data_IF_038451509028
#
_entry.id   IF_038451509028
#
_cell.length_a   1.000
_cell.length_b   1.000
_cell.length_c   1.000
_cell.angle_alpha   90.00
_cell.angle_beta   90.00
_cell.angle_gamma   90.00
#
_symmetry.space_group_name_H-M   'P 1'
#
loop_
_entity.id
_entity.type
_entity.pdbx_description
1 polymer ?
#
# COMPACT_ATOMS: atom_id res chain seq x y z
N UNK A 1 -45.47 7.22 -31.67
CA UNK A 1 -46.90 7.56 -31.25
C UNK A 1 -47.62 5.96 -31.11
N UNK A 2 -48.06 5.48 -29.96
CA UNK A 2 -48.62 4.12 -30.09
C UNK A 2 -47.95 2.97 -28.99
N UNK A 3 -46.87 3.55 -28.73
CA UNK A 3 -46.30 2.46 -28.06
C UNK A 3 -46.55 2.89 -26.62
N UNK A 4 -46.33 1.12 -26.17
CA UNK A 4 -47.02 1.06 -24.64
C UNK A 4 -45.76 1.30 -23.46
N UNK A 5 -46.23 1.63 -22.29
CA UNK A 5 -45.44 2.15 -21.39
C UNK A 5 -44.07 0.99 -21.37
N UNK A 6 -44.82 -0.15 -21.24
CA UNK A 6 -43.95 -1.85 -21.10
C UNK A 6 -42.55 -1.62 -22.28
N UNK A 7 -42.79 -1.16 -23.70
CA UNK A 7 -42.28 -1.56 -24.65
C UNK A 7 -41.31 -0.53 -24.79
N UNK A 8 -41.35 0.73 -24.26
CA UNK A 8 -40.42 1.58 -24.17
C UNK A 8 -39.44 1.26 -22.93
N UNK A 9 -39.68 0.70 -21.78
CA UNK A 9 -39.42 0.23 -20.63
C UNK A 9 -38.24 -0.94 -20.91
N UNK A 10 -38.88 -1.84 -21.72
CA UNK A 10 -38.23 -3.11 -22.00
C UNK A 10 -37.08 -2.29 -23.22
N UNK A 11 -37.12 -1.55 -23.80
CA UNK A 11 -36.14 -0.98 -24.67
C UNK A 11 -34.77 -0.20 -23.70
N UNK A 12 -35.42 0.84 -22.69
CA UNK A 12 -34.49 1.45 -22.33
C UNK A 12 -33.39 0.59 -21.45
N UNK A 13 -34.28 -0.40 -20.60
CA UNK A 13 -33.46 -1.26 -20.03
C UNK A 13 -32.49 -2.70 -20.90
N UNK A 14 -32.89 -2.67 -22.02
CA UNK A 14 -32.07 -3.76 -23.02
C UNK A 14 -31.02 -2.57 -23.98
N UNK A 15 -31.01 -1.43 -24.12
CA UNK A 15 -30.07 -0.43 -24.24
C UNK A 15 -29.04 -0.33 -22.90
N UNK A 16 -29.39 -0.25 -21.50
CA UNK A 16 -28.76 -0.39 -20.61
C UNK A 16 -27.54 -1.32 -20.01
N UNK A 17 -28.46 -2.28 -20.50
CA UNK A 17 -27.49 -3.63 -20.46
C UNK A 17 -26.98 -3.95 -21.60
N UNK A 18 -26.96 -3.38 -22.67
CA UNK A 18 -26.25 -3.49 -24.28
C UNK A 18 -24.92 -2.58 -23.99
N UNK A 19 -24.89 -1.47 -23.10
CA UNK A 19 -24.00 -0.46 -22.39
C UNK A 19 -23.17 -1.42 -21.87
N UNK A 20 -23.66 -1.75 -20.61
CA UNK A 20 -23.09 -2.83 -19.63
C UNK A 20 -22.10 -3.91 -19.91
N UNK A 21 -23.03 -4.41 -21.05
CA UNK A 21 -22.05 -5.67 -21.86
C UNK A 21 -21.15 -5.00 -22.60
N UNK A 22 -21.17 -3.64 -23.58
CA UNK A 22 -20.05 -3.41 -23.52
C UNK A 22 -18.54 -3.07 -23.16
N UNK A 23 -19.23 -1.94 -22.06
CA UNK A 23 -18.15 -2.06 -21.03
C UNK A 23 -17.39 -2.71 -20.42
N UNK A 24 -17.67 -4.36 -20.52
CA UNK A 24 -18.04 -5.23 -19.99
C UNK A 24 -16.62 -6.13 -20.97
N UNK A 25 -17.16 -6.00 -22.26
CA UNK A 25 -16.14 -6.15 -23.40
C UNK A 25 -14.90 -5.50 -23.52
N UNK A 26 -15.00 -4.53 -23.18
CA UNK A 26 -14.04 -3.28 -23.36
C UNK A 26 -12.82 -3.83 -22.16
N UNK A 27 -13.41 -4.08 -20.49
CA UNK A 27 -12.89 -4.80 -19.37
C UNK A 27 -12.10 -6.11 -20.27
N UNK A 28 -12.56 -6.30 -20.74
CA UNK A 28 -11.91 -8.14 -21.46
C UNK A 28 -10.38 -7.68 -22.29
N UNK A 29 -10.68 -6.43 -23.00
CA UNK A 29 -9.27 -5.73 -23.86
C UNK A 29 -8.53 -5.52 -22.43
N UNK A 30 -9.18 -4.70 -21.43
CA UNK A 30 -7.77 -4.63 -20.55
C UNK A 30 -7.42 -5.66 -19.81
N UNK A 31 -7.72 -6.55 -19.36
CA UNK A 31 -7.23 -7.77 -18.96
C UNK A 31 -6.64 -8.93 -19.69
N UNK A 32 -6.24 -8.50 -21.17
CA UNK A 32 -5.74 -8.99 -22.15
C UNK A 32 -4.72 -7.91 -21.80
N UNK A 33 -4.04 -7.04 -21.85
CA UNK A 33 -3.03 -5.96 -22.04
C UNK A 33 -2.16 -6.31 -20.67
N UNK A 34 -3.38 -5.76 -19.70
CA UNK A 34 -2.46 -5.82 -18.16
C UNK A 34 -1.49 -6.90 -17.76
N UNK A 35 -1.53 -8.36 -18.44
CA UNK A 35 -0.51 -8.62 -18.02
C UNK A 35 0.92 -8.83 -19.08
N UNK A 36 0.80 -7.67 -19.49
CA UNK A 36 1.64 -6.98 -20.39
C UNK A 36 2.64 -5.91 -19.78
N UNK A 37 1.60 -5.53 -19.01
CA UNK A 37 1.95 -4.16 -17.70
C UNK A 37 2.64 -4.53 -16.69
N UNK A 38 3.64 -3.49 -16.30
CA UNK A 38 4.37 -4.18 -14.60
C UNK A 38 2.77 -4.08 -13.78
N UNK A 39 1.90 -3.43 -14.23
CA UNK A 39 0.15 -3.41 -13.32
C UNK A 39 -0.03 -4.89 -12.73
N UNK A 40 0.42 -5.67 -13.20
CA UNK A 40 0.63 -7.01 -13.07
C UNK A 40 1.25 -7.91 -11.80
N UNK A 41 2.28 -7.16 -11.55
CA UNK A 41 2.93 -7.47 -10.12
C UNK A 41 2.03 -7.18 -9.15
N UNK A 42 1.19 -6.19 -9.04
CA UNK A 42 0.52 -5.63 -7.80
C UNK A 42 -0.51 -6.67 -7.71
N UNK A 43 -0.80 -7.73 -8.14
CA UNK A 43 -1.99 -8.73 -8.02
C UNK A 43 -1.29 -10.27 -8.62
N UNK A 44 -1.61 -10.87 -7.02
CA UNK A 44 -1.03 -12.23 -6.14
C UNK A 44 -1.66 -13.36 -7.35
N UNK A 45 -2.35 -13.07 -8.21
CA UNK A 45 -3.37 -14.05 -8.76
C UNK A 45 -2.87 -14.43 -10.42
N UNK A 46 -3.35 -15.72 -10.76
CA UNK A 46 -3.24 -15.79 -12.61
C UNK A 46 -3.92 -14.71 -12.93
N UNK A 47 -4.15 -13.57 -13.77
CA UNK A 47 -4.90 -12.77 -14.15
C UNK A 47 -4.90 -13.07 -15.96
N UNK A 48 -4.79 -14.28 -16.31
CA UNK A 48 -4.68 -14.36 -17.42
C UNK A 48 -5.84 -15.25 -18.00
N UNK A 49 -6.49 -14.33 -19.16
CA UNK A 49 -7.45 -14.70 -19.74
C UNK A 49 -8.26 -16.11 -19.67
N UNK A 50 -6.92 -17.61 -20.50
CA UNK A 50 -7.16 -18.44 -19.74
C UNK A 50 -7.45 -19.36 -18.88
N UNK A 51 -7.13 -18.89 -17.58
CA UNK A 51 -6.69 -19.27 -16.36
C UNK A 51 -8.26 -19.21 -15.59
N UNK A 52 -8.99 -18.49 -15.64
CA UNK A 52 -10.42 -18.74 -14.73
C UNK A 52 -12.04 -18.24 -15.77
N UNK A 53 -12.21 -19.39 -16.70
CA UNK A 53 -13.25 -19.07 -17.60
C UNK A 53 -14.52 -19.00 -16.33
N UNK A 54 -14.55 -19.73 -15.46
CA UNK A 54 -15.68 -19.62 -14.60
C UNK A 54 -16.17 -18.09 -14.11
N UNK A 55 -14.94 -17.31 -13.76
CA UNK A 55 -14.96 -15.90 -13.15
C UNK A 55 -15.57 -14.77 -13.88
N UNK A 56 -14.70 -15.16 -15.43
CA UNK A 56 -15.32 -14.39 -16.78
C UNK A 56 -16.67 -14.14 -16.99
N UNK A 57 -17.15 -15.68 -16.78
CA UNK A 57 -18.51 -15.55 -17.20
C UNK A 57 -19.99 -14.93 -16.07
N UNK A 58 -19.10 -15.82 -14.82
CA UNK A 58 -19.67 -14.32 -13.51
C UNK A 58 -19.55 -13.45 -13.62
N UNK A 59 -18.56 -12.55 -13.71
CA UNK A 59 -17.96 -11.45 -14.07
C UNK A 59 -19.36 -10.92 -15.10
N UNK A 60 -19.78 -11.47 -16.17
CA UNK A 60 -20.50 -11.05 -17.49
C UNK A 60 -21.93 -11.22 -16.61
N UNK A 61 -22.20 -12.05 -16.02
CA UNK A 61 -23.55 -11.95 -15.37
C UNK A 61 -23.80 -10.66 -14.06
N UNK A 62 -22.77 -10.62 -13.39
CA UNK A 62 -22.60 -9.32 -12.64
C UNK A 62 -22.48 -7.87 -13.74
N UNK A 63 -22.16 -8.12 -14.92
CA UNK A 63 -22.53 -6.58 -15.41
C UNK A 63 -23.79 -6.44 -16.44
N UNK A 64 -24.66 -7.93 -16.74
CA UNK A 64 -25.94 -7.51 -17.09
C UNK A 64 -26.57 -7.40 -16.27
N UNK A 65 -26.72 -7.98 -14.67
CA UNK A 65 -27.50 -7.38 -13.47
C UNK A 65 -26.95 -5.69 -13.39
N UNK A 66 -26.33 -5.40 -13.40
CA UNK A 66 -25.71 -3.96 -12.74
C UNK A 66 -26.43 -2.73 -14.06
N UNK A 67 -26.61 -3.63 -15.18
CA UNK A 67 -26.60 -2.98 -16.39
C UNK A 67 -28.16 -2.62 -16.14
N UNK A 68 -28.84 -3.55 -15.62
CA UNK A 68 -30.13 -3.94 -15.77
C UNK A 68 -30.93 -2.75 -14.63
N UNK A 69 -29.96 -3.10 -13.47
CA UNK A 69 -30.54 -2.02 -12.33
C UNK A 69 -29.74 -0.79 -12.29
N UNK A 70 -29.05 -0.41 -13.06
CA UNK A 70 -28.69 1.37 -13.30
C UNK A 70 -30.09 1.68 -14.45
N UNK A 71 -30.34 0.83 -15.27
CA UNK A 71 -31.42 1.42 -16.49
C UNK A 71 -33.04 1.42 -15.65
N UNK A 72 -32.96 0.71 -14.66
CA UNK A 72 -34.73 0.50 -13.71
C UNK A 72 -34.96 1.61 -13.46
N UNK A 73 -34.44 2.20 -12.93
CA UNK A 73 -34.89 4.27 -12.73
C UNK A 73 -35.01 4.87 -13.71
N UNK A 74 -34.08 4.73 -14.72
CA UNK A 74 -34.34 5.93 -15.92
C UNK A 74 -35.70 6.00 -16.78
N UNK A 75 -35.89 3.96 -17.04
CA UNK A 75 -36.91 3.55 -17.22
C UNK A 75 -38.37 3.98 -16.58
N UNK A 76 -38.46 3.86 -15.65
CA UNK A 76 -39.45 4.00 -14.75
C UNK A 76 -39.81 5.96 -14.97
N UNK A 77 -38.92 6.20 -14.60
CA UNK A 77 -39.00 8.07 -14.26
C UNK A 77 -39.41 8.52 -15.86
N UNK A 78 -38.73 7.73 -16.83
CA UNK A 78 -39.11 8.72 -18.15
C UNK A 78 -40.48 8.09 -18.77
N UNK A 79 -40.84 7.06 -18.24
CA UNK A 79 -42.06 6.41 -18.75
C UNK A 79 -43.08 7.03 -17.84
N UNK A 80 -43.19 7.89 -16.88
CA UNK A 80 -44.26 8.12 -16.02
C UNK A 80 -44.54 9.61 -16.37
N UNK A 81 -43.90 9.91 -17.14
CA UNK A 81 -44.33 11.17 -17.81
C UNK A 81 -45.34 11.74 -18.76
N UNK A 82 -46.42 12.30 -18.69
CA UNK A 82 -47.42 12.28 -20.34
C UNK A 82 -46.89 12.93 -21.14
N UNK A 83 -46.99 11.90 -21.89
CA UNK A 83 -46.38 12.18 -23.51
C UNK A 83 -46.60 13.63 -24.01
N UNK A 84 -48.42 14.36 -23.55
CA UNK A 84 -48.34 16.14 -24.25
C UNK A 84 -46.94 16.95 -23.36
N UNK A 85 -46.29 16.50 -22.33
CA UNK A 85 -45.49 17.23 -22.00
C UNK A 85 -44.53 17.10 -22.27
N UNK A 86 -44.15 16.09 -22.91
CA UNK A 86 -42.54 15.54 -23.55
C UNK A 86 -42.74 16.25 -24.78
N UNK A 87 -43.79 16.70 -25.44
CA UNK A 87 -43.78 16.98 -27.19
C UNK A 87 -43.93 19.01 -27.03
N UNK A 88 -44.17 19.17 -25.57
CA UNK A 88 -44.05 20.93 -25.44
C UNK A 88 -42.40 20.91 -25.07
N UNK A 89 -41.34 19.64 -25.07
CA UNK A 89 -39.89 20.35 -24.83
C UNK A 89 -39.79 20.98 -23.92
N UNK A 90 -40.47 21.04 -22.66
CA UNK A 90 -40.30 20.82 -21.17
C UNK A 90 -39.99 19.87 -19.97
N UNK A 91 -39.77 19.00 -21.05
CA UNK A 91 -39.80 17.86 -19.95
C UNK A 91 -38.24 17.35 -19.63
N UNK A 92 -37.11 18.37 -19.93
CA UNK A 92 -35.87 17.68 -19.36
C UNK A 92 -35.09 17.94 -18.13
N UNK A 93 -36.18 18.88 -17.61
CA UNK A 93 -35.50 19.62 -16.31
C UNK A 93 -36.61 19.24 -15.00
N UNK A 94 -37.38 18.54 -14.68
CA UNK A 94 -37.82 18.31 -13.38
C UNK A 94 -37.27 18.20 -12.22
N UNK A 95 -37.78 19.23 -10.83
CA UNK A 95 -36.55 19.04 -9.97
C UNK A 95 -35.92 17.65 -9.55
N UNK A 96 -37.03 16.56 -9.60
CA UNK A 96 -36.84 15.14 -9.15
C UNK A 96 -35.40 14.95 -10.02
N UNK A 97 -35.29 15.17 -11.25
CA UNK A 97 -34.37 14.53 -12.29
C UNK A 97 -32.75 15.18 -11.76
N UNK A 98 -33.21 16.55 -11.71
CA UNK A 98 -31.58 17.53 -10.95
C UNK A 98 -30.93 16.24 -9.61
N UNK A 99 -31.73 16.95 -8.99
CA UNK A 99 -31.73 15.94 -7.25
C UNK A 99 -30.69 14.57 -7.64
N UNK A 100 -31.94 13.64 -8.55
CA UNK A 100 -30.94 12.59 -8.80
C UNK A 100 -29.42 12.60 -9.07
N UNK A 101 -29.30 13.04 -10.38
CA UNK A 101 -28.16 13.22 -10.75
C UNK A 101 -26.89 14.27 -10.16
N UNK A 102 -27.54 15.14 -8.81
CA UNK A 102 -26.31 15.88 -7.99
C UNK A 102 -26.16 14.68 -6.78
N UNK A 103 -27.23 14.09 -6.54
CA UNK A 103 -26.64 12.56 -5.61
C UNK A 103 -26.07 11.76 -6.13
N UNK A 104 -26.09 11.27 -7.15
CA UNK A 104 -25.05 10.45 -8.02
C UNK A 104 -23.66 10.62 -8.25
N UNK A 105 -23.85 11.92 -8.60
CA UNK A 105 -22.23 12.75 -8.66
C UNK A 105 -21.58 12.76 -7.16
N UNK A 106 -22.83 13.10 -6.09
CA UNK A 106 -22.28 13.26 -4.65
C UNK A 106 -22.10 12.05 -4.11
N UNK A 107 -22.34 10.91 -4.43
CA UNK A 107 -21.59 9.26 -4.01
C UNK A 107 -20.34 9.42 -4.59
N UNK A 108 -19.85 9.89 -5.95
CA UNK A 108 -18.69 9.80 -6.89
C UNK A 108 -17.34 10.55 -5.82
N UNK A 109 -18.21 11.59 -5.34
CA UNK A 109 -17.10 12.52 -4.19
C UNK A 109 -16.89 12.35 -3.43
N UNK A 110 -17.68 11.65 -2.63
CA UNK A 110 -17.92 10.80 -1.22
C UNK A 110 -16.27 9.56 -1.36
N UNK A 111 -17.06 8.98 -2.42
CA UNK A 111 -16.08 7.42 -2.79
C UNK A 111 -14.36 8.00 -3.11
N UNK A 112 -14.78 9.73 -4.00
CA UNK A 112 -13.48 9.87 -4.21
C UNK A 112 -12.61 10.28 -2.88
N UNK A 113 -13.28 11.18 -1.73
CA UNK A 113 -12.28 11.36 -1.14
C UNK A 113 -12.01 10.08 0.26
N UNK A 114 -12.58 9.50 -0.14
CA UNK A 114 -12.83 8.19 1.33
C UNK A 114 -11.62 7.33 0.31
N UNK A 115 -11.08 7.45 -0.98
CA UNK A 115 -9.74 6.99 -1.56
C UNK A 115 -8.53 7.68 -1.46
N UNK A 116 -8.80 8.74 -1.69
CA UNK A 116 -7.82 9.84 -1.44
C UNK A 116 -6.93 9.85 -0.65
N UNK A 117 -7.91 9.86 0.57
CA UNK A 117 -7.67 10.10 2.26
C UNK A 117 -6.84 8.74 2.35
N UNK A 118 -7.40 7.59 2.01
CA UNK A 118 -6.72 6.26 2.20
C UNK A 118 -5.59 6.08 1.64
N UNK A 119 -5.39 6.53 0.38
CA UNK A 119 -4.36 6.28 -0.49
C UNK A 119 -2.98 6.97 0.29
N UNK A 120 -3.62 8.04 0.46
CA UNK A 120 -2.34 9.04 1.40
C UNK A 120 -1.88 8.70 2.62
N UNK A 121 -2.84 7.79 3.41
CA UNK A 121 -2.23 7.62 4.69
C UNK A 121 -1.60 6.50 4.68
N UNK A 122 -1.87 5.58 3.28
CA UNK A 122 -1.25 4.40 3.22
C UNK A 122 0.14 4.95 2.68
N UNK A 123 0.28 5.77 1.57
CA UNK A 123 1.60 5.92 1.35
C UNK A 123 2.33 6.61 2.66
N UNK A 124 1.97 7.41 3.55
CA UNK A 124 2.63 8.20 4.94
C UNK A 124 2.80 6.63 5.56
N UNK A 125 2.18 5.75 5.41
CA UNK A 125 2.41 4.25 6.39
C UNK A 125 3.64 3.48 6.26
N UNK A 126 3.70 3.31 4.51
CA UNK A 126 4.60 2.71 4.27
C UNK A 126 5.73 3.14 4.02
N UNK A 127 5.76 4.80 3.64
CA UNK A 127 6.77 6.17 4.37
C UNK A 127 7.57 5.54 5.59
N UNK A 128 6.78 5.01 6.66
CA UNK A 128 7.25 5.49 7.97
C UNK A 128 8.07 4.05 8.10
N UNK A 129 7.46 3.26 7.75
CA UNK A 129 7.83 1.80 7.53
C UNK A 129 9.29 1.72 6.91
N UNK A 130 9.57 2.01 5.86
CA UNK A 130 10.82 1.84 4.71
C UNK A 130 11.80 2.76 5.51
N UNK A 131 11.57 4.23 6.75
CA UNK A 131 12.53 5.09 6.93
C UNK A 131 12.22 5.06 8.64
N UNK A 132 12.01 3.93 9.36
CA UNK A 132 12.14 4.16 11.01
C UNK A 132 13.24 3.05 11.33
N UNK A 133 13.58 4.02 11.92
CA UNK A 133 14.84 3.30 12.22
C UNK A 133 14.57 2.12 12.90
N UNK A 134 15.25 1.05 12.85
CA UNK A 134 15.14 -0.60 13.09
C UNK A 134 15.82 -0.77 14.61
N UNK A 135 16.62 0.31 14.62
CA UNK A 135 17.81 -0.43 15.75
C UNK A 135 18.90 -1.13 15.50
N UNK A 136 19.03 -1.17 14.42
CA UNK A 136 20.09 -1.60 13.57
C UNK A 136 20.42 -1.44 12.17
N UNK A 137 22.05 -1.85 11.40
CA UNK A 137 22.35 -1.24 10.15
C UNK A 137 21.64 -2.06 9.10
N UNK A 138 21.05 -1.83 7.98
CA UNK A 138 20.96 -2.48 7.41
C UNK A 138 21.32 -2.04 5.33
N UNK A 139 22.04 -1.15 5.70
CA UNK A 139 22.53 -0.37 4.11
C UNK A 139 24.04 -1.19 3.75
N UNK A 140 23.83 -1.34 2.71
CA UNK A 140 25.29 -1.69 1.96
C UNK A 140 25.52 -3.00 2.77
N UNK A 141 24.69 -4.03 2.73
CA UNK A 141 24.56 -5.46 3.52
C UNK A 141 24.22 -5.87 2.06
N UNK A 142 24.81 -7.60 1.96
CA UNK A 142 24.21 -8.59 1.31
C UNK A 142 24.49 -9.70 2.06
N UNK A 143 23.33 -10.35 2.36
CA UNK A 143 22.89 -11.86 2.31
C UNK A 143 23.14 -12.73 2.00
N UNK A 144 23.37 -13.80 2.47
CA UNK A 144 23.55 -15.29 1.69
C UNK A 144 23.23 -16.23 2.67
N UNK A 145 22.37 -17.33 1.97
CA UNK A 145 22.11 -18.58 2.53
C UNK A 145 23.50 -19.49 2.84
N UNK A 146 23.50 -19.78 3.88
CA UNK A 146 24.91 -20.75 4.14
C UNK A 146 24.54 -21.98 3.88
N UNK A 147 25.25 -23.32 3.38
CA UNK A 147 25.05 -24.75 3.49
C UNK A 147 25.75 -25.19 4.37
N UNK A 148 26.02 -26.16 4.38
CA UNK A 148 26.92 -27.14 5.45
C UNK A 148 28.22 -27.38 4.77
N UNK A 149 28.85 -27.07 3.49
CA UNK A 149 29.71 -27.44 3.40
C UNK A 149 30.83 -26.09 3.15
N UNK A 150 30.29 -24.66 3.28
CA UNK A 150 30.42 -23.20 3.69
C UNK A 150 30.42 -22.94 5.21
N UNK A 151 29.74 -23.65 5.81
CA UNK A 151 29.66 -23.34 7.45
C UNK A 151 30.70 -24.47 7.72
N UNK A 152 31.48 -25.84 7.79
CA UNK A 152 32.50 -26.40 7.57
C UNK A 152 33.72 -25.60 7.29
N UNK A 153 33.62 -24.51 6.34
CA UNK A 153 35.10 -23.95 5.50
C UNK A 153 34.81 -22.24 6.25
N UNK A 154 34.44 -22.17 7.28
CA UNK A 154 33.93 -20.82 7.52
C UNK A 154 34.90 -19.67 7.26
N UNK A 155 35.81 -19.88 8.50
CA UNK A 155 36.80 -19.25 8.42
C UNK A 155 38.03 -18.80 7.17
N UNK A 156 37.96 -19.95 6.14
CA UNK A 156 38.69 -19.72 4.60
C UNK A 156 37.46 -18.82 3.88
N UNK A 157 35.84 -19.32 4.09
CA UNK A 157 35.13 -18.27 3.30
C UNK A 157 35.14 -16.73 3.73
N UNK A 158 35.22 -16.43 5.31
CA UNK A 158 35.39 -15.30 5.31
C UNK A 158 36.83 -14.52 5.14
N UNK A 159 37.68 -15.08 5.31
CA UNK A 159 39.01 -14.70 4.65
C UNK A 159 38.81 -14.00 2.99
N UNK A 160 38.32 -15.46 2.43
CA UNK A 160 37.90 -14.92 0.97
C UNK A 160 37.27 -13.98 0.65
N UNK A 161 36.04 -13.53 1.34
CA UNK A 161 34.99 -12.19 1.28
C UNK A 161 36.02 -11.34 1.58
N UNK A 162 36.95 -11.03 2.57
CA UNK A 162 37.56 -9.91 3.45
C UNK A 162 38.36 -9.79 1.97
N UNK A 163 38.73 -10.94 1.30
CA UNK A 163 40.23 -10.48 0.38
C UNK A 163 39.68 -8.90 -0.58
N UNK A 164 38.38 -8.85 -0.72
CA UNK A 164 37.74 -7.82 -1.67
C UNK A 164 38.14 -6.80 -0.55
N UNK A 165 38.59 -5.32 -1.31
CA UNK A 165 38.63 -4.32 -0.53
C UNK A 165 37.89 -3.28 0.16
N UNK A 166 36.55 -3.82 -1.06
CA UNK A 166 35.10 -3.25 -0.06
C UNK A 166 34.82 -3.86 0.53
N UNK A 167 34.49 -5.04 1.38
CA UNK A 167 34.17 -5.40 2.35
C UNK A 167 34.79 -4.87 3.78
N UNK A 168 33.65 -4.55 4.67
CA UNK A 168 34.54 -4.00 5.55
C UNK A 168 34.67 -5.47 6.50
N UNK A 169 33.70 -5.88 7.26
CA UNK A 169 33.28 -6.95 7.56
C UNK A 169 32.71 -8.14 6.96
N UNK A 170 32.25 -9.24 7.96
CA UNK A 170 31.25 -10.25 7.79
C UNK A 170 30.99 -11.05 9.20
N UNK A 171 29.69 -11.37 8.96
CA UNK A 171 29.06 -12.15 10.42
C UNK A 171 28.41 -12.93 9.85
N UNK A 172 27.53 -13.74 11.19
CA UNK A 172 26.78 -14.76 10.51
C UNK A 172 25.76 -14.82 11.95
N UNK A 173 24.68 -15.23 11.54
CA UNK A 173 23.02 -16.01 12.20
C UNK A 173 22.74 -17.12 11.84
N UNK A 174 22.08 -17.55 12.87
CA UNK A 174 21.39 -19.38 12.71
C UNK A 174 20.20 -19.65 11.52
N UNK A 175 19.49 -17.85 11.88
CA UNK A 175 18.37 -17.43 11.20
C UNK A 175 18.35 -15.85 10.76
N UNK A 176 17.79 -15.78 9.68
CA UNK A 176 17.62 -14.29 9.14
C UNK A 176 17.03 -13.64 10.06
N UNK A 177 17.81 -12.53 10.47
CA UNK A 177 17.23 -11.27 11.52
C UNK A 177 16.33 -10.29 10.23
N UNK A 178 14.72 -10.22 11.23
CA UNK A 178 13.81 -9.51 10.67
C UNK A 178 13.46 -10.29 9.77
N UNK A 179 13.00 -12.00 9.81
CA UNK A 179 12.60 -12.66 8.90
C UNK A 179 11.24 -12.66 9.22
N UNK A 180 10.33 -13.18 8.11
CA UNK A 180 8.93 -13.23 8.45
C UNK A 180 8.53 -14.80 9.73
N UNK A 181 9.82 -15.54 9.32
CA UNK A 181 9.82 -16.88 9.97
C UNK A 181 10.19 -16.21 11.28
N UNK A 182 9.25 -16.59 12.13
CA UNK A 182 9.65 -16.06 13.78
C UNK A 182 10.70 -17.01 14.07
N UNK A 183 11.79 -16.47 14.73
CA UNK A 183 13.01 -16.69 15.26
C UNK A 183 12.64 -17.90 16.42
N UNK A 184 13.20 -19.23 16.95
CA UNK A 184 12.56 -19.71 17.40
C UNK A 184 12.83 -19.99 18.84
N UNK A 185 11.14 -19.79 19.79
CA UNK A 185 10.85 -19.59 20.77
C UNK A 185 11.25 -20.11 21.92
N UNK A 186 12.22 -19.98 22.60
CA UNK A 186 13.03 -20.61 23.92
C UNK A 186 12.62 -20.12 25.16
N UNK A 187 11.93 -21.60 25.39
CA UNK A 187 11.65 -21.93 26.98
C UNK A 187 13.09 -21.79 28.07
N UNK A 188 13.39 -21.11 28.96
CA UNK A 188 13.69 -21.94 29.97
C UNK A 188 13.87 -20.88 31.34
N UNK A 189 14.49 -21.86 32.07
CA UNK A 189 13.89 -21.48 33.73
C UNK A 189 14.87 -20.31 34.20
N UNK A 190 14.42 -19.73 35.04
CA UNK A 190 15.41 -18.24 35.55
C UNK A 190 14.82 -18.41 36.96
N UNK A 191 15.90 -18.56 37.74
CA UNK A 191 15.19 -18.30 39.57
C UNK A 191 14.05 -19.79 39.59
N UNK A 192 13.80 -20.18 39.21
CA UNK A 192 12.51 -21.24 39.26
C UNK A 192 11.15 -21.08 38.59
N UNK A 193 11.37 -19.90 37.48
CA UNK A 193 10.33 -19.31 36.93
C UNK A 193 10.69 -19.76 35.28
N UNK A 194 9.69 -19.92 34.57
CA UNK A 194 9.99 -20.16 32.97
C UNK A 194 9.91 -19.19 32.08
N UNK A 195 10.99 -18.49 31.54
CA UNK A 195 11.10 -17.00 30.80
C UNK A 195 10.61 -17.95 29.06
N UNK A 196 9.75 -17.35 28.70
CA UNK A 196 9.67 -17.39 26.84
C UNK A 196 10.17 -16.48 26.27
N UNK A 197 11.02 -16.47 25.49
CA UNK A 197 11.72 -15.19 24.62
C UNK A 197 12.07 -15.99 23.42
N UNK A 198 12.04 -14.93 22.24
CA UNK A 198 12.99 -15.33 20.90
C UNK A 198 14.53 -15.24 20.84
N UNK A 199 14.81 -16.20 20.48
CA UNK A 199 16.63 -16.01 20.81
C UNK A 199 17.12 -16.06 18.73
N UNK A 200 17.94 -15.25 18.96
CA UNK A 200 18.90 -15.45 17.81
C UNK A 200 20.35 -15.82 17.64
N UNK A 201 20.57 -17.44 17.92
CA UNK A 201 22.11 -17.51 17.65
C UNK A 201 22.92 -16.84 16.61
N UNK A 202 23.83 -16.08 17.18
CA UNK A 202 24.92 -15.37 16.14
C UNK A 202 26.35 -15.71 16.35
N UNK A 203 27.50 -15.14 15.72
CA UNK A 203 28.62 -15.12 15.52
C UNK A 203 29.28 -14.05 16.80
N UNK A 204 30.22 -13.85 17.26
CA UNK A 204 31.05 -12.65 17.81
C UNK A 204 30.71 -11.30 17.46
N UNK A 205 31.05 -11.63 16.56
CA UNK A 205 31.14 -9.98 15.53
C UNK A 205 29.65 -9.57 15.23
N UNK A 206 28.79 -10.35 15.67
CA UNK A 206 27.05 -9.59 15.03
C UNK A 206 26.70 -8.32 15.23
N UNK A 207 26.87 -7.88 16.59
CA UNK A 207 26.40 -6.84 17.05
C UNK A 207 26.98 -5.84 16.56
N UNK A 208 28.57 -6.22 16.75
CA UNK A 208 29.42 -4.99 16.17
C UNK A 208 28.95 -4.60 14.46
N UNK A 209 29.52 -5.42 13.55
CA UNK A 209 28.65 -5.87 12.23
C UNK A 209 27.36 -4.89 11.91
N UNK A 210 26.05 -5.37 12.55
CA UNK A 210 24.99 -4.94 12.68
C UNK A 210 24.58 -3.54 13.10
N UNK A 211 25.71 -3.10 13.80
CA UNK A 211 25.58 -1.26 14.51
C UNK A 211 24.46 -1.98 15.71
N UNK A 212 24.82 -3.07 16.41
CA UNK A 212 23.54 -2.82 17.81
C UNK A 212 24.82 -2.51 18.89
N UNK A 213 24.12 -1.39 19.39
CA UNK A 213 25.02 -0.61 20.66
C UNK A 213 24.78 -1.97 21.85
N UNK A 214 25.51 -2.00 22.85
CA UNK A 214 25.52 -2.75 23.98
C UNK A 214 25.03 -1.67 25.35
N UNK A 215 23.81 -1.33 25.54
CA UNK A 215 23.44 -0.49 26.90
C UNK A 215 24.29 -0.69 28.02
N UNK A 216 24.20 -2.14 28.52
CA UNK A 216 24.58 -2.49 29.83
C UNK A 216 24.89 -3.75 29.90
N UNK A 217 26.27 -3.84 30.63
CA UNK A 217 27.30 -5.19 30.25
C UNK A 217 28.35 -4.76 29.10
N UNK A 218 28.28 -5.42 28.52
CA UNK A 218 29.33 -6.14 27.66
C UNK A 218 29.07 -6.68 25.97
N UNK A 219 29.33 -6.25 25.07
CA UNK A 219 29.34 -7.39 23.99
C UNK A 219 30.06 -8.32 23.43
N UNK A 220 29.88 -9.40 23.07
CA UNK A 220 30.31 -11.00 22.57
C UNK A 220 32.04 -10.85 21.96
N UNK A 221 32.72 -11.53 22.73
CA UNK A 221 34.22 -11.79 22.27
C UNK A 221 34.36 -12.98 21.74
N UNK A 222 35.84 -12.97 20.97
CA UNK A 222 36.16 -13.88 20.45
C UNK A 222 36.28 -15.20 21.07
N UNK A 223 36.86 -14.83 22.56
CA UNK A 223 37.18 -15.34 23.12
C UNK A 223 35.94 -16.35 24.24
N UNK A 224 34.41 -16.21 24.12
CA UNK A 224 33.21 -16.57 24.77
C UNK A 224 33.33 -17.60 23.74
N UNK A 225 33.64 -17.29 22.41
CA UNK A 225 33.04 -18.93 21.59
C UNK A 225 34.05 -20.38 22.09
N UNK A 226 35.19 -20.09 22.77
CA UNK A 226 35.78 -21.19 23.89
C UNK A 226 35.26 -21.28 24.83
N UNK A 227 34.59 -20.48 25.69
CA UNK A 227 33.93 -21.09 27.14
C UNK A 227 32.99 -22.25 26.74
N UNK A 228 33.19 -23.41 27.96
CA UNK A 228 32.44 -24.53 28.04
C UNK A 228 30.86 -23.94 27.50
N UNK A 229 30.28 -22.74 28.57
CA UNK A 229 28.73 -22.21 27.73
C UNK A 229 28.77 -21.48 27.60
N UNK A 230 27.32 -21.01 26.69
CA UNK A 230 27.12 -20.10 26.01
C UNK A 230 26.64 -18.55 26.58
N UNK A 231 26.72 -17.65 25.98
CA UNK A 231 26.14 -16.56 26.63
C UNK A 231 25.09 -15.50 26.27
N UNK A 232 23.89 -14.90 26.94
CA UNK A 232 23.26 -14.14 26.34
C UNK A 232 23.57 -12.17 26.52
N UNK A 233 23.05 -12.20 25.11
CA UNK A 233 22.44 -10.93 24.97
C UNK A 233 21.07 -10.20 24.73
N UNK A 234 20.47 -9.81 25.70
CA UNK A 234 18.97 -9.20 26.00
C UNK A 234 18.50 -8.27 25.10
N UNK A 235 17.78 -7.83 25.10
CA UNK A 235 16.43 -6.64 24.76
C UNK A 235 16.16 -5.89 26.06
N UNK A 236 15.97 -4.82 25.89
CA UNK A 236 15.19 -4.13 26.99
C UNK A 236 13.66 -5.13 27.56
N UNK A 237 13.12 -5.06 26.38
CA UNK A 237 11.79 -5.68 26.74
C UNK A 237 12.03 -6.99 27.61
N UNK A 238 13.42 -8.00 27.72
CA UNK A 238 13.30 -8.91 28.29
C UNK A 238 13.52 -8.43 29.33
N UNK A 239 14.46 -7.99 29.61
CA UNK A 239 15.27 -7.22 31.13
C UNK A 239 13.79 -6.59 32.08
N UNK A 240 13.10 -6.10 31.49
CA UNK A 240 12.02 -5.52 31.80
C UNK A 240 11.21 -6.28 32.02
N UNK A 241 10.65 -7.35 31.76
CA UNK A 241 9.76 -8.53 31.62
C UNK A 241 9.84 -9.52 32.71
N UNK A 242 11.15 -9.46 32.89
CA UNK A 242 11.52 -11.13 33.57
C UNK A 242 12.73 -10.32 34.84
N UNK A 243 12.86 -9.19 35.10
CA UNK A 243 13.78 -9.01 36.24
C UNK A 243 15.16 -9.09 35.41
N UNK A 244 15.29 -9.45 34.21
CA UNK A 244 17.17 -10.03 34.44
C UNK A 244 18.07 -9.40 34.53
N UNK A 245 18.73 -9.98 35.43
CA UNK A 245 20.00 -9.09 35.87
C UNK A 245 21.39 -9.56 35.23
N UNK A 246 22.29 -8.52 35.24
CA UNK A 246 24.02 -8.73 34.48
C UNK A 246 24.58 -9.43 35.67
N UNK A 247 25.36 -10.29 34.49
CA UNK A 247 25.79 -11.70 35.55
C UNK A 247 25.25 -12.99 36.26
N UNK A 248 24.00 -13.17 35.78
CA UNK A 248 23.38 -13.89 36.29
C UNK A 248 23.13 -14.58 35.42
N UNK A 249 22.80 -16.83 35.67
CA UNK A 249 22.85 -17.55 34.78
C UNK A 249 21.60 -18.20 34.32
N UNK A 250 21.21 -18.09 32.91
CA UNK A 250 20.12 -19.04 32.59
C UNK A 250 20.34 -20.35 31.95
N UNK A 251 19.99 -21.56 33.05
CA UNK A 251 20.27 -23.10 32.12
C UNK A 251 21.76 -23.05 32.10
N UNK A 252 22.68 -22.33 33.38
CA UNK A 252 24.20 -22.48 33.28
C UNK A 252 25.16 -21.35 32.80
N UNK A 253 24.00 -20.70 30.89
CA UNK A 253 24.64 -19.99 30.37
C UNK A 253 24.75 -18.13 30.95
N UNK A 254 25.13 -17.79 31.05
CA UNK A 254 25.85 -16.27 31.37
C UNK A 254 25.17 -15.10 30.64
N UNK A 255 24.44 -14.55 31.75
CA UNK A 255 23.88 -12.94 30.85
C UNK A 255 25.18 -12.12 31.09
N UNK A 256 25.52 -11.32 29.69
CA UNK A 256 26.48 -10.42 29.47
C UNK A 256 26.28 -9.00 28.96
N UNK A 257 25.22 -8.98 28.77
CA UNK A 257 24.82 -7.88 28.55
C UNK A 257 23.28 -7.23 28.29
N UNK A 258 22.93 -6.06 27.88
CA UNK A 258 21.59 -6.02 27.79
C UNK A 258 21.69 -4.97 26.28
N UNK A 259 20.81 -4.75 25.01
CA UNK A 259 20.61 -3.81 24.43
C UNK A 259 19.18 -3.17 24.42
N UNK A 260 18.95 -2.27 23.67
CA UNK A 260 17.61 -1.52 23.31
C UNK A 260 17.02 -2.59 22.57
N UNK A 261 15.52 -2.18 22.82
CA UNK A 261 14.74 -3.05 22.13
C UNK A 261 14.84 -2.69 20.21
N UNK A 262 14.85 -3.43 19.39
CA UNK A 262 15.49 -3.44 18.22
C UNK A 262 13.92 -3.71 17.41
N UNK A 263 13.71 -3.68 16.18
CA UNK A 263 12.73 -4.16 15.48
C UNK A 263 13.01 -4.94 14.70
N UNK A 264 12.94 -6.51 14.84
CA UNK A 264 13.28 -7.70 14.88
C UNK A 264 12.37 -8.43 14.11
N UNK A 265 11.19 -7.63 14.06
CA UNK A 265 9.61 -8.50 13.61
C UNK A 265 9.13 -7.37 12.67
N UNK A 266 7.82 -7.96 11.83
CA UNK A 266 6.90 -7.15 11.19
C UNK A 266 6.70 -5.73 12.24
N UNK A 267 6.41 -4.43 11.43
CA UNK A 267 5.64 -3.45 12.09
C UNK A 267 3.89 -3.65 12.95
N UNK A 268 4.04 -4.90 12.36
CA UNK A 268 2.13 -5.14 12.86
C UNK A 268 2.86 -5.49 14.36
N UNK A 269 3.83 -6.43 14.81
CA UNK A 269 3.89 -6.56 16.26
C UNK A 269 4.62 -5.58 16.89
N UNK A 270 4.19 -5.57 18.20
CA UNK A 270 5.32 -5.13 18.97
C UNK A 270 6.59 -6.09 19.22
N UNK A 271 7.44 -5.05 19.64
CA UNK A 271 8.69 -6.26 20.24
C UNK A 271 8.58 -7.06 21.31
N UNK A 272 8.68 -8.16 21.62
CA UNK A 272 8.55 -8.91 22.17
C UNK A 272 10.04 -9.32 23.14
N UNK A 273 10.12 -10.00 24.22
CA UNK A 273 11.27 -10.49 24.72
C UNK A 273 12.48 -11.24 23.67
N UNK A 274 13.60 -10.46 23.40
CA UNK A 274 14.69 -11.38 23.03
C UNK A 274 15.84 -11.58 23.27
N UNK A 275 16.58 -12.28 23.01
CA UNK A 275 18.53 -12.65 22.93
C UNK A 275 18.89 -12.92 21.72
N UNK A 276 19.98 -12.26 21.71
CA UNK A 276 20.65 -12.67 20.92
C UNK A 276 21.83 -13.51 21.81
N UNK A 277 22.27 -14.81 21.20
CA UNK A 277 22.94 -15.84 21.87
C UNK A 277 24.22 -16.54 21.31
N UNK A 278 25.12 -16.80 21.63
CA UNK A 278 26.74 -16.80 21.87
C UNK A 278 26.64 -18.35 22.10
N UNK A 279 27.13 -19.19 21.17
CA UNK A 279 26.83 -20.61 21.67
C UNK A 279 28.75 -20.91 22.03
N UNK A 280 28.58 -21.61 22.97
CA UNK A 280 30.01 -22.22 23.56
C UNK A 280 30.37 -23.08 22.72
N UNK A 281 31.62 -23.54 23.81
CA UNK A 281 32.36 -24.64 22.79
C UNK A 281 31.41 -25.75 22.69
N UNK A 282 30.58 -26.16 23.52
CA UNK A 282 29.58 -26.86 23.46
C UNK A 282 28.46 -27.05 22.53
N UNK A 283 28.03 -27.28 21.68
CA UNK A 283 27.25 -26.64 21.09
C UNK A 283 25.99 -27.84 20.69
N UNK A 284 25.08 -27.30 20.19
CA UNK A 284 23.59 -28.96 20.26
C UNK A 284 23.96 -29.22 19.44
N UNK A 285 23.74 -30.26 18.97
CA UNK A 285 24.39 -31.53 18.38
C UNK A 285 26.05 -31.43 17.37
N UNK A 286 26.25 -32.48 17.71
CA UNK A 286 28.00 -32.82 17.87
C UNK A 286 28.83 -32.52 15.98
N UNK A 287 27.87 -31.30 15.53
CA UNK A 287 28.57 -31.22 14.21
C UNK A 287 28.33 -29.96 14.10
N UNK A 288 28.83 -28.98 14.79
CA UNK A 288 29.27 -27.63 14.92
C UNK A 288 28.03 -26.87 14.61
N UNK A 289 28.53 -25.26 15.00
CA UNK A 289 27.78 -23.98 14.74
C UNK A 289 27.23 -23.84 13.02
N UNK A 290 25.67 -24.64 13.12
CA UNK A 290 25.07 -24.08 11.76
C UNK A 290 24.50 -22.75 11.83
N UNK A 291 25.36 -21.79 11.09
CA UNK A 291 24.87 -20.45 10.42
C UNK A 291 24.26 -20.73 9.16
N UNK A 292 23.14 -20.32 9.27
CA UNK A 292 22.14 -20.55 8.04
C UNK A 292 22.52 -18.74 7.36
N UNK A 293 22.75 -18.00 7.47
CA UNK A 293 23.01 -16.45 6.72
C UNK A 293 24.15 -15.59 7.17
N UNK A 294 25.13 -15.38 5.98
CA UNK A 294 25.85 -14.30 6.18
C UNK A 294 25.62 -13.35 6.15
N UNK A 295 26.32 -12.15 6.92
CA UNK A 295 25.97 -10.83 6.34
C UNK A 295 27.32 -10.50 6.05
N UNK A 296 27.32 -9.50 5.03
CA UNK A 296 28.76 -9.31 4.29
C UNK A 296 28.51 -7.65 4.35
N UNK A 297 28.59 -6.89 5.07
CA UNK A 297 28.83 -5.24 5.20
C UNK A 297 30.10 -4.72 4.44
N UNK A 298 29.44 -3.87 3.63
CA UNK A 298 30.69 -3.47 2.16
C UNK A 298 31.34 -2.00 3.38
N UNK A 299 31.83 -1.26 2.62
CA UNK A 299 32.12 0.06 3.59
C UNK A 299 31.63 1.21 2.65
N UNK A 300 30.90 2.83 3.02
CA UNK A 300 30.27 3.25 2.23
C UNK A 300 31.29 3.48 1.10
N UNK A 301 30.53 3.84 -0.06
CA UNK A 301 30.70 3.79 -1.74
C UNK A 301 31.55 2.87 -2.53
N UNK A 302 31.61 1.84 -1.66
CA UNK A 302 32.16 0.83 -2.41
C UNK A 302 31.04 0.08 -3.70
N UNK A 303 31.90 -0.08 -4.95
CA UNK A 303 31.16 -0.54 -5.79
C UNK A 303 30.22 -2.07 -5.43
N UNK A 304 29.21 -1.92 -4.87
CA UNK A 304 28.06 -3.02 -4.85
C UNK A 304 28.23 -4.20 -5.60
N UNK A 305 28.06 -3.55 -6.69
CA UNK A 305 28.12 -4.92 -7.96
C UNK A 305 28.86 -4.96 -8.17
N UNK A 306 30.59 -5.08 -8.17
CA UNK A 306 31.46 -5.65 -8.14
C UNK A 306 31.13 -6.54 -6.64
N UNK A 307 31.13 -6.07 -5.54
CA UNK A 307 30.97 -6.80 -4.36
C UNK A 307 30.33 -8.30 -4.31
N UNK A 308 29.32 -7.81 -5.21
CA UNK A 308 28.42 -9.10 -5.18
C UNK A 308 28.65 -10.01 -5.97
N UNK A 309 29.31 -9.79 -7.37
CA UNK A 309 29.84 -10.78 -8.02
C UNK A 309 31.17 -11.43 -7.36
N UNK A 310 31.78 -10.57 -6.51
CA UNK A 310 32.77 -11.35 -5.48
C UNK A 310 32.59 -12.42 -5.01
N UNK A 311 31.19 -12.07 -3.54
CA UNK A 311 30.47 -12.64 -3.13
C UNK A 311 30.04 -14.61 -3.73
N UNK A 312 29.25 -14.04 -4.97
CA UNK A 312 28.89 -15.20 -5.81
C UNK A 312 30.52 -16.31 -5.93
N UNK A 313 31.32 -15.31 -6.71
CA UNK A 313 32.46 -16.03 -6.83
C UNK A 313 32.99 -16.84 -5.82
N UNK A 314 33.13 -16.54 -4.81
CA UNK A 314 33.64 -17.17 -3.51
C UNK A 314 32.48 -18.22 -3.11
N UNK A 315 31.35 -18.36 -2.92
CA UNK A 315 30.54 -19.43 -2.84
C UNK A 315 30.62 -20.67 -3.85
N UNK A 316 30.69 -19.99 -5.20
CA UNK A 316 30.78 -21.16 -6.19
C UNK A 316 32.18 -22.08 -5.99
N UNK A 317 33.26 -21.21 -5.76
CA UNK A 317 34.18 -21.94 -4.87
C UNK A 317 34.16 -22.82 -3.74
N UNK A 318 33.38 -22.94 -3.23
CA UNK A 318 33.43 -23.55 -2.60
C UNK A 318 32.25 -24.74 -2.06
N UNK A 319 31.69 -24.39 -2.74
CA UNK A 319 30.60 -25.27 -3.54
C UNK A 319 29.50 -24.63 -4.84
N UNK A 320 29.95 -25.33 -6.37
CA UNK A 320 29.86 -25.21 -7.38
C UNK A 320 28.49 -25.51 -7.68
N UNK A 321 27.87 -26.82 -7.14
CA UNK A 321 26.84 -27.26 -7.16
C UNK A 321 25.66 -26.73 -6.55
N UNK A 322 25.98 -25.64 -5.43
CA UNK A 322 25.11 -25.42 -4.45
C UNK A 322 24.09 -24.02 -5.35
N UNK A 323 22.65 -23.72 -5.41
CA UNK A 323 22.14 -22.74 -6.35
C UNK A 323 22.18 -21.51 -4.97
N UNK A 324 23.36 -21.23 -5.03
CA UNK A 324 23.22 -20.02 -4.14
C UNK A 324 22.50 -18.89 -4.28
N UNK A 325 21.55 -18.15 -3.22
CA UNK A 325 20.88 -17.08 -3.99
C UNK A 325 21.54 -15.56 -2.61
N UNK A 326 21.89 -14.68 -3.61
CA UNK A 326 22.78 -13.44 -2.94
C UNK A 326 21.87 -12.19 -3.19
N UNK A 327 21.21 -11.33 -2.34
CA UNK A 327 20.34 -10.36 -2.03
C UNK A 327 21.03 -9.47 -1.35
N UNK A 328 20.58 -8.31 -1.77
CA UNK A 328 20.90 -6.92 -0.56
C UNK A 328 19.77 -7.23 0.70
N UNK A 329 20.30 -7.13 1.88
CA UNK A 329 19.47 -6.88 3.23
C UNK A 329 18.35 -6.06 2.69
N UNK A 330 17.90 -4.80 2.50
CA UNK A 330 17.30 -3.85 2.42
C UNK A 330 16.02 -4.28 1.14
N UNK A 331 16.34 -5.23 0.23
CA UNK A 331 15.79 -5.87 -0.47
C UNK A 331 14.69 -6.99 0.06
N UNK A 332 15.28 -7.93 0.85
CA UNK A 332 14.72 -8.89 2.11
C UNK A 332 14.08 -8.51 2.51
N UNK A 333 14.25 -7.47 3.31
CA UNK A 333 13.32 -6.50 4.16
C UNK A 333 12.13 -5.94 3.40
N UNK A 334 12.63 -5.64 1.89
CA UNK A 334 11.11 -5.11 1.23
C UNK A 334 10.16 -5.93 1.20
N UNK A 335 10.40 -7.07 0.84
CA UNK A 335 9.39 -8.47 0.97
C UNK A 335 8.73 -8.50 1.87
N UNK A 336 8.93 -8.17 3.37
CA UNK A 336 8.31 -8.34 4.08
C UNK A 336 6.99 -7.25 4.83
N UNK A 337 7.35 -6.43 3.98
CA UNK A 337 5.79 -4.57 3.31
C UNK A 337 5.36 -5.29 1.86
N UNK A 338 6.27 -6.34 1.42
CA UNK A 338 5.74 -6.21 0.01
C UNK A 338 3.77 -6.33 -0.07
N UNK A 339 3.36 -6.72 0.48
CA UNK A 339 1.91 -7.04 0.84
C UNK A 339 0.96 -5.71 0.90
N UNK A 340 1.87 -4.72 1.61
CA UNK A 340 1.18 -3.52 2.23
C UNK A 340 1.48 -2.91 0.88
N UNK A 341 3.00 -2.88 0.66
CA UNK A 341 2.83 -1.99 -0.52
C UNK A 341 2.38 -1.63 -1.69
N UNK A 342 1.78 -3.41 -2.06
CA UNK A 342 0.79 -3.49 -3.03
C UNK A 342 -0.31 -3.26 -2.99
N UNK A 343 -0.97 -3.72 -1.68
CA UNK A 343 -2.44 -2.87 -1.23
C UNK A 343 -2.40 -1.51 -1.62
N UNK A 344 -1.68 -0.66 -0.84
CA UNK A 344 -1.35 1.07 -1.78
C UNK A 344 -1.23 1.25 -2.78
N UNK A 345 -0.51 0.45 -3.59
CA UNK A 345 -0.45 0.39 -4.84
C UNK A 345 -1.62 0.55 -5.55
N UNK A 346 -2.64 -0.28 -5.23
CA UNK A 346 -3.88 -0.83 -5.74
C UNK A 346 -4.72 0.75 -4.76
N UNK A 347 -4.84 0.70 -4.39
CA UNK A 347 -5.93 1.95 -3.66
C UNK A 347 -5.31 3.34 -4.21
N UNK A 348 -4.02 3.38 -4.50
CA UNK A 348 -3.68 4.68 -5.06
C UNK A 348 -3.85 4.71 -6.92
N UNK A 349 -4.48 3.35 -7.57
CA UNK A 349 -4.54 3.76 -8.81
C UNK A 349 -6.13 3.16 -9.03
N UNK A 350 -6.92 2.89 -7.59
CA UNK A 350 -8.28 2.65 -7.73
C UNK A 350 -9.05 4.50 -7.42
N UNK A 351 -7.99 4.88 -6.60
CA UNK A 351 -8.18 6.77 -6.06
C UNK A 351 -8.12 7.54 -7.63
N UNK A 352 -7.36 7.05 -8.58
CA UNK A 352 -7.08 7.91 -9.66
C UNK A 352 -8.37 7.46 -10.37
N UNK A 353 -8.64 6.09 -10.26
CA UNK A 353 -9.89 5.86 -11.71
C UNK A 353 -11.14 6.32 -11.10
N UNK A 354 -10.94 6.40 -9.79
CA UNK A 354 -12.57 7.44 -8.67
C UNK A 354 -12.77 8.60 -9.03
N UNK A 355 -11.20 9.46 -9.28
CA UNK A 355 -11.20 10.48 -9.50
C UNK A 355 -11.36 10.84 -11.14
N UNK A 356 -10.83 10.34 -12.33
CA UNK A 356 -11.56 9.98 -13.91
C UNK A 356 -12.83 9.78 -13.41
N UNK A 357 -13.42 9.22 -13.31
CA UNK A 357 -15.23 8.66 -13.01
C UNK A 357 -15.48 10.28 -12.76
N UNK A 358 -15.21 10.64 -11.88
CA UNK A 358 -15.78 12.17 -10.76
C UNK A 358 -15.82 13.39 -12.23
N UNK A 359 -14.71 13.38 -12.26
CA UNK A 359 -14.34 14.16 -13.43
C UNK A 359 -15.29 14.11 -14.57
N UNK A 360 -15.65 12.94 -15.45
CA UNK A 360 -16.87 12.83 -16.72
C UNK A 360 -17.93 12.89 -15.99
N UNK A 361 -18.13 12.27 -14.51
CA UNK A 361 -19.67 12.51 -14.05
C UNK A 361 -19.84 14.20 -13.96
N UNK A 362 -19.24 14.71 -13.54
CA UNK A 362 -19.10 16.59 -13.53
C UNK A 362 -18.92 17.03 -14.43
N UNK A 363 -18.20 16.70 -15.67
CA UNK A 363 -18.66 16.96 -17.13
C UNK A 363 -20.00 17.06 -17.52
N UNK A 364 -20.20 15.51 -17.22
CA UNK A 364 -21.70 15.31 -17.83
C UNK A 364 -22.92 16.36 -17.09
N UNK A 365 -22.90 16.92 -15.40
CA UNK A 365 -23.73 17.96 -15.15
C UNK A 365 -23.57 18.82 -15.88
N UNK A 366 -22.52 19.29 -15.66
CA UNK A 366 -22.01 20.63 -15.90
C UNK A 366 -22.39 20.83 -17.50
N UNK A 367 -22.25 20.24 -18.48
CA UNK A 367 -22.98 20.04 -19.69
C UNK A 367 -24.36 20.26 -19.79
N UNK A 368 -25.41 19.49 -18.82
CA UNK A 368 -26.25 19.47 -18.78
C UNK A 368 -27.13 21.01 -18.26
N UNK A 369 -26.70 20.88 -17.24
CA UNK A 369 -27.09 22.48 -16.55
C UNK A 369 -26.57 23.89 -16.83
N UNK A 370 -25.55 23.64 -17.75
CA UNK A 370 -25.11 24.72 -18.56
C UNK A 370 -26.31 24.95 -20.17
N UNK A 371 -26.86 23.75 -21.07
CA UNK A 371 -27.41 23.63 -21.49
C UNK A 371 -29.22 24.31 -20.64
N UNK A 372 -28.75 23.83 -19.51
CA UNK A 372 -30.35 24.10 -19.20
C UNK A 372 -30.14 25.42 -18.73
N UNK A 373 -29.47 26.01 -18.26
CA UNK A 373 -29.57 27.57 -17.51
C UNK A 373 -29.11 28.71 -19.13
N UNK A 374 -29.09 28.22 -20.06
CA UNK A 374 -28.46 28.49 -21.74
C UNK A 374 -28.85 29.79 -21.51
N UNK A 375 -30.59 29.99 -21.84
CA UNK A 375 -31.58 31.14 -21.70
C UNK A 375 -31.02 32.31 -20.27
N UNK A 376 -31.05 31.65 -19.03
CA UNK A 376 -30.78 32.64 -17.98
C UNK A 376 -29.36 33.32 -18.38
N UNK A 377 -28.61 32.56 -18.74
CA UNK A 377 -26.91 33.00 -18.73
C UNK A 377 -27.30 34.43 -19.99
N UNK A 378 -28.10 34.19 -21.37
CA UNK A 378 -28.01 34.83 -22.29
C UNK A 378 -28.53 36.31 -21.93
N UNK A 379 -30.03 36.23 -20.98
CA UNK A 379 -30.61 37.75 -20.36
C UNK A 379 -29.70 38.10 -19.37
N UNK A 380 -28.99 37.37 -18.33
CA UNK A 380 -27.38 37.73 -17.75
C UNK A 380 -27.03 38.80 -18.62
N UNK A 381 -26.11 37.95 -19.89
CA UNK A 381 -25.46 39.17 -20.34
C UNK A 381 -25.85 39.85 -21.37
N UNK A 382 -26.92 40.31 -21.85
CA UNK A 382 -27.57 41.36 -22.34
C UNK A 382 -28.06 42.08 -21.11
N UNK A 383 -28.34 42.14 -19.97
CA UNK A 383 -28.17 42.98 -18.45
C UNK A 383 -26.86 43.43 -18.30
N UNK A 384 -25.77 42.64 -19.29
CA UNK A 384 -24.28 43.61 -18.56
C UNK A 384 -23.51 42.69 -17.43
N UNK A 385 -24.15 40.99 -17.53
CA UNK A 385 -23.33 40.56 -16.19
C UNK A 385 -22.02 39.94 -16.95
N UNK A 386 -20.70 40.05 -16.54
CA UNK A 386 -19.64 39.20 -16.43
C UNK A 386 -19.19 38.00 -16.68
N UNK A 387 -18.21 37.72 -17.67
CA UNK A 387 -17.97 36.08 -17.95
C UNK A 387 -18.23 35.51 -16.19
N UNK A 388 -16.73 36.19 -16.14
CA UNK A 388 -16.51 35.84 -14.33
C UNK A 388 -17.40 35.78 -13.44
N UNK A 389 -18.82 36.99 -13.29
CA UNK A 389 -19.71 36.73 -12.27
C UNK A 389 -20.69 35.44 -12.78
N UNK A 390 -20.79 34.82 -13.94
CA UNK A 390 -21.00 33.43 -14.69
C UNK A 390 -20.17 32.66 -13.87
N UNK A 391 -19.15 32.06 -14.02
CA UNK A 391 -18.23 31.18 -13.76
C UNK A 391 -18.33 31.21 -12.18
N UNK A 392 -18.39 32.44 -11.34
CA UNK A 392 -18.56 32.43 -10.10
C UNK A 392 -19.56 31.75 -9.29
N UNK A 393 -20.50 32.13 -10.15
CA UNK A 393 -22.26 31.24 -9.83
C UNK A 393 -22.23 29.82 -10.00
N UNK A 394 -21.34 29.34 -10.77
CA UNK A 394 -21.40 27.87 -11.32
C UNK A 394 -20.46 27.31 -9.88
N UNK A 395 -19.38 27.74 -9.71
CA UNK A 395 -18.53 27.37 -8.81
C UNK A 395 -18.66 27.54 -7.61
N UNK A 396 -19.43 28.33 -7.39
CA UNK A 396 -19.78 28.45 -5.77
C UNK A 396 -20.91 27.52 -5.39
N UNK A 397 -22.05 27.09 -6.54
CA UNK A 397 -22.90 25.65 -6.34
C UNK A 397 -21.73 23.91 -6.16
N UNK A 398 -21.31 23.98 -7.10
CA UNK A 398 -20.25 23.07 -7.02
C UNK A 398 -19.38 22.46 -5.74
N UNK A 399 -19.03 24.10 -5.03
CA UNK A 399 -17.98 24.16 -3.78
C UNK A 399 -19.05 23.38 -2.94
N UNK A 400 -20.35 23.83 -2.40
CA UNK A 400 -21.11 23.93 -1.33
C UNK A 400 -21.47 21.94 -1.76
N UNK A 401 -21.69 21.54 -2.95
CA UNK A 401 -21.85 20.12 -3.45
C UNK A 401 -20.41 19.08 -2.90
N UNK A 402 -19.23 19.70 -3.49
CA UNK A 402 -18.09 19.12 -2.51
C UNK A 402 -18.08 19.56 -0.96
N UNK A 403 -18.26 20.00 -0.57
CA UNK A 403 -18.27 20.63 1.05
C UNK A 403 -19.28 19.60 1.95
N UNK A 404 -20.12 19.71 1.34
CA UNK A 404 -21.51 18.44 1.80
C UNK A 404 -20.79 16.87 1.72
N UNK A 405 -20.28 16.72 0.76
CA UNK A 405 -19.50 15.46 0.55
C UNK A 405 -18.32 15.43 1.33
N UNK A 406 -17.54 16.16 1.16
CA UNK A 406 -16.35 16.12 2.44
C UNK A 406 -16.80 15.93 3.70
N UNK A 407 -17.79 16.43 4.25
CA UNK A 407 -18.31 16.15 5.63
C UNK A 407 -18.74 15.50 5.90
N UNK A 408 -19.56 14.09 5.10
CA UNK A 408 -19.58 12.95 4.91
C UNK A 408 -18.66 11.98 4.97
N UNK A 409 -17.50 12.26 3.78
CA UNK A 409 -16.61 11.34 3.04
C UNK A 409 -15.39 11.11 4.18
N UNK A 410 -14.74 12.63 4.51
CA UNK A 410 -13.88 12.56 5.43
C UNK A 410 -14.18 11.59 6.72
N UNK A 411 -15.14 11.51 7.66
CA UNK A 411 -15.33 11.22 8.88
C UNK A 411 -15.85 9.56 8.54
N UNK A 412 -15.93 8.96 7.50
CA UNK A 412 -16.24 7.75 7.18
C UNK A 412 -14.13 7.31 6.56
N UNK A 413 -13.51 8.22 5.91
CA UNK A 413 -12.24 7.74 5.58
C UNK A 413 -11.17 7.85 6.70
N UNK A 414 -11.61 8.42 7.45
CA UNK A 414 -10.27 8.70 9.18
C UNK A 414 -10.76 7.82 10.10
N UNK A 415 -12.24 7.25 10.75
CA UNK A 415 -12.64 6.17 10.61
C UNK A 415 -11.90 5.04 10.46
N UNK A 416 -12.07 4.62 8.73
CA UNK A 416 -11.68 3.37 8.07
C UNK A 416 -10.35 3.22 8.05
N UNK A 417 -9.71 4.27 8.27
CA UNK A 417 -8.05 4.14 8.21
C UNK A 417 -7.71 4.32 9.57
N UNK A 418 -8.05 5.02 10.51
CA UNK A 418 -7.90 4.91 12.24
C UNK A 418 -8.01 3.12 12.22
N UNK A 419 -8.83 2.60 12.29
CA UNK A 419 -9.16 0.79 11.93
C UNK A 419 -8.10 0.07 11.47
N UNK A 420 -7.92 0.65 10.11
CA UNK A 420 -6.55 -0.18 9.93
C UNK A 420 -5.58 0.29 10.24
N UNK A 421 -4.81 0.86 10.77
CA UNK A 421 -3.69 1.52 11.49
C UNK A 421 -3.64 0.92 12.76
N UNK A 422 -5.06 0.43 13.32
CA UNK A 422 -4.80 -0.25 14.74
C UNK A 422 -3.84 -1.51 14.21
N UNK A 423 -4.41 -2.31 13.37
CA UNK A 423 -3.31 -3.46 12.73
C UNK A 423 -1.89 -3.16 12.77
N UNK A 424 -1.18 -2.25 13.35
CA UNK A 424 0.23 -1.94 13.24
C UNK A 424 0.75 -1.66 14.32
N UNK A 425 1.52 -1.88 15.47
CA UNK A 425 1.71 -1.79 16.79
C UNK A 425 2.79 -0.48 16.38
N UNK A 426 3.89 -0.66 15.37
CA UNK A 426 3.90 0.70 14.73
C UNK A 426 3.67 1.75 13.41
N UNK A 427 2.92 3.04 14.01
CA UNK A 427 1.87 3.14 12.94
C UNK A 427 2.49 4.79 13.22
N UNK A 428 1.70 5.27 11.62
CA UNK A 428 2.18 6.48 11.62
C UNK A 428 1.03 8.01 12.25
N UNK A 429 1.36 8.77 12.95
CA UNK A 429 0.35 9.52 13.15
C UNK A 429 -0.73 10.03 12.20
N UNK A 430 -2.08 10.14 13.52
CA UNK A 430 -3.00 10.34 12.38
C UNK A 430 -2.69 11.90 11.76
N UNK A 431 -2.28 12.31 10.62
CA UNK A 431 -2.16 13.57 10.48
C UNK A 431 -3.59 14.64 9.86
N UNK A 432 -3.83 15.64 10.40
CA UNK A 432 -4.81 16.49 10.26
C UNK A 432 -4.95 17.08 9.35
N UNK A 433 -3.73 17.28 8.70
CA UNK A 433 -3.33 18.25 6.98
C UNK A 433 -3.78 17.54 6.19
N UNK A 434 -4.17 15.83 6.01
CA UNK A 434 -4.47 15.16 5.15
C UNK A 434 -5.55 15.37 4.67
N UNK A 435 -6.69 15.74 5.67
CA UNK A 435 -7.99 16.01 5.17
C UNK A 435 -7.74 17.34 3.78
N UNK A 436 -7.47 18.52 4.71
CA UNK A 436 -7.59 19.58 3.79
C UNK A 436 -6.94 19.67 2.31
N UNK A 437 -5.76 18.44 2.53
CA UNK A 437 -5.15 18.46 1.08
C UNK A 437 -6.11 17.77 0.42
N UNK A 438 -6.53 16.47 1.01
CA UNK A 438 -7.65 15.69 -0.34
C UNK A 438 -9.03 16.69 -0.74
N UNK A 439 -9.54 17.38 0.14
CA UNK A 439 -10.09 18.29 -0.20
C UNK A 439 -9.92 19.41 -1.30
N UNK A 440 -8.59 19.97 -1.45
CA UNK A 440 -8.25 21.17 -1.88
C UNK A 440 -7.71 20.46 -3.61
N UNK A 441 -7.18 18.84 -3.35
CA UNK A 441 -7.25 17.96 -4.28
C UNK A 441 -7.94 17.93 -5.31
N UNK A 442 -9.26 17.55 -4.83
CA UNK A 442 -10.84 17.05 -5.65
C UNK A 442 -11.04 18.45 -5.87
N UNK A 443 -11.04 19.67 -5.09
CA UNK A 443 -11.70 21.05 -5.27
C UNK A 443 -10.76 21.14 -6.53
N UNK A 444 -9.46 21.65 -6.74
CA UNK A 444 -8.89 22.06 -8.07
C UNK A 444 -9.14 21.71 -9.29
N UNK A 445 -9.09 19.97 -9.39
CA UNK A 445 -9.83 19.19 -10.46
C UNK A 445 -11.19 19.67 -10.77
N UNK A 446 -11.86 19.78 -9.96
CA UNK A 446 -13.79 20.15 -10.21
C UNK A 446 -13.73 21.56 -10.64
N UNK A 447 -13.07 22.42 -10.23
CA UNK A 447 -13.15 23.67 -10.33
C UNK A 447 -12.28 24.36 -11.67
N UNK A 448 -11.16 23.58 -12.17
CA UNK A 448 -11.07 23.53 -13.47
C UNK A 448 -11.87 22.46 -14.24
N UNK A 449 -12.46 21.71 -14.15
CA UNK A 449 -13.28 20.88 -15.30
C UNK A 449 -14.64 22.11 -14.94
N UNK A 450 -15.33 22.40 -14.06
CA UNK A 450 -16.64 23.29 -14.27
C UNK A 450 -16.21 24.63 -14.92
N UNK A 451 -15.12 25.38 -14.49
CA UNK A 451 -14.65 26.53 -15.10
C UNK A 451 -14.29 26.44 -16.58
N UNK A 452 -13.57 25.28 -17.33
CA UNK A 452 -13.40 25.01 -18.75
C UNK A 452 -14.82 24.87 -19.39
N UNK A 453 -16.06 24.12 -18.81
CA UNK A 453 -16.99 24.02 -19.74
C UNK A 453 -18.08 24.98 -19.42
N UNK A 454 -18.02 25.96 -18.48
CA UNK A 454 -18.69 26.72 -18.08
C UNK A 454 -18.35 28.14 -19.18
N UNK A 455 -17.01 27.89 -19.36
CA UNK A 455 -16.28 29.39 -20.06
C UNK A 455 -16.47 29.10 -21.73
N UNK A 456 -16.88 27.80 -22.29
CA UNK A 456 -17.42 27.93 -23.19
C UNK A 456 -18.67 28.25 -23.43
N UNK A 457 -19.60 27.80 -23.09
CA UNK A 457 -20.95 28.40 -23.00
C UNK A 457 -21.05 29.88 -22.39
N UNK A 458 -20.47 30.36 -21.76
CA UNK A 458 -20.43 31.84 -20.86
C UNK A 458 -20.00 32.98 -22.33
N UNK A 459 -19.17 32.02 -23.36
CA UNK A 459 -18.26 33.31 -24.60
C UNK A 459 -19.30 32.88 -25.68
N UNK A 460 -20.52 32.48 -25.34
CA UNK A 460 -21.41 31.84 -27.02
C UNK A 460 -22.17 33.09 -27.10
N UNK A 461 -22.40 33.22 -28.44
CA UNK A 461 -22.93 34.51 -29.27
C UNK A 461 -24.88 34.24 -28.38
N UNK A 462 -25.07 35.32 -27.28
CA UNK A 462 -26.19 35.52 -26.54
C UNK A 462 -27.65 35.66 -27.50
N UNK A 463 -27.37 36.44 -28.69
CA UNK A 463 -28.74 36.28 -29.53
C UNK A 463 -28.75 34.85 -30.46
N UNK A 464 -27.65 34.28 -30.71
CA UNK A 464 -28.35 32.61 -31.67
C UNK A 464 -29.26 31.69 -30.01
N UNK A 465 -29.06 32.20 -29.03
CA UNK A 465 -29.52 31.19 -27.56
C UNK A 465 -30.57 31.71 -27.31
N UNK A 466 -31.13 32.97 -27.92
CA UNK A 466 -32.42 33.69 -27.51
C UNK A 466 -33.52 33.01 -28.53
N UNK A 467 -33.14 33.00 -29.41
CA UNK A 467 -33.70 32.89 -31.03
C UNK A 467 -34.40 31.23 -31.15
N UNK A 468 -33.68 30.68 -30.38
CA UNK A 468 -33.87 29.16 -30.81
C UNK A 468 -34.84 28.67 -30.08
N UNK A 469 -36.15 28.96 -30.66
CA UNK A 469 -37.41 28.08 -30.33
C UNK A 469 -37.69 27.21 -31.90
#
# INVERSE_FOLDING_TARGET
LGSSDRTLRGSLLVEAVCVSLFAYLLSLLFLYIIPKTPVVSLVDADISFGAQPMIIAGTAVIAAIVGELAGLYPSYYVTSFPPALVLKGSFGLSLAGRRMRSVLVGVQFVASFILIIGSLFMYLQNHYMQNAPLGYDKEEMIIVHLNNTINKNRDAFTDRLKSFSGVQDVTYSQFLLSSQDQYMGWGRDYNGNNINFQCLPVSSSFLKVMGIEVKEGRDFRPEDDQKETGCYIFNEKAKAQYELKLNEKIDGDEIIGFIPDIKFASFRQEVTPMAFYLWGKYQWGQEGNYYNTAYVKFKAGSDLRSGMEHVRESLEKFDSEYPFVVRFYDEVLQHTYEKELKIGSLITLFSLVAIFISIVGVFGLVVFESEYKRKEIAVRKVLGSTTGEILYMFNVSYFWILLICFVFGAPVAWYGVHRWLENFAYRTPMYWWVLPLAFLAVGVITFMTVTYQNWHVANENPVKNIKSE
#
